data_IF_531363098293
#
_entry.id   IF_531363098293
#
_cell.length_a   1.000
_cell.length_b   1.000
_cell.length_c   1.000
_cell.angle_alpha   90.00
_cell.angle_beta   90.00
_cell.angle_gamma   90.00
#
_symmetry.space_group_name_H-M   'P 1'
#
loop_
_entity.id
_entity.type
_entity.pdbx_description
1 polymer ?
#
# COMPACT_ATOMS: atom_id res chain seq x y z
N UNK A 1 -16.87 20.08 16.08
CA UNK A 1 -15.59 19.50 15.07
C UNK A 1 -16.32 18.54 14.08
N UNK A 2 -16.46 18.28 12.98
CA UNK A 2 -16.36 17.12 11.98
C UNK A 2 -15.47 15.82 12.28
N UNK A 3 -15.91 15.12 12.30
CA UNK A 3 -14.52 13.71 12.14
C UNK A 3 -14.05 13.66 10.75
N UNK A 4 -13.30 13.46 10.61
CA UNK A 4 -12.17 12.86 9.04
C UNK A 4 -12.84 11.87 8.99
N UNK A 5 -12.50 11.25 7.33
CA UNK A 5 -12.82 9.51 7.10
C UNK A 5 -12.26 8.53 7.99
N UNK A 6 -11.18 8.86 7.72
CA UNK A 6 -10.51 8.12 8.80
C UNK A 6 -10.62 7.63 10.30
N UNK A 7 -11.11 8.07 10.19
CA UNK A 7 -11.56 8.02 11.77
C UNK A 7 -12.96 7.42 12.48
N UNK A 8 -13.80 7.16 11.02
CA UNK A 8 -15.30 6.88 10.63
C UNK A 8 -15.32 5.54 10.81
N UNK A 9 -13.81 4.92 10.39
CA UNK A 9 -14.10 3.65 10.20
C UNK A 9 -13.55 2.81 11.69
N UNK A 10 -14.00 1.70 11.68
CA UNK A 10 -14.29 0.58 12.93
C UNK A 10 -12.90 -0.31 12.80
N UNK A 11 -12.12 0.52 13.53
CA UNK A 11 -10.25 -0.46 13.55
C UNK A 11 -10.31 -1.21 14.38
N UNK A 12 -11.34 -1.39 15.38
CA UNK A 12 -11.57 -2.89 15.75
C UNK A 12 -11.84 -4.20 14.85
N UNK A 13 -12.73 -3.82 13.88
CA UNK A 13 -12.76 -4.88 12.76
C UNK A 13 -12.13 -5.22 11.93
N UNK A 14 -11.35 -4.01 11.52
CA UNK A 14 -10.42 -3.77 10.31
C UNK A 14 -9.49 -4.95 10.68
N UNK A 15 -9.25 -5.58 9.38
CA UNK A 15 -8.28 -6.72 8.91
C UNK A 15 -7.52 -6.35 7.63
N UNK A 16 -6.44 -6.81 7.73
CA UNK A 16 -5.44 -6.97 6.73
C UNK A 16 -5.99 -7.33 5.55
N UNK A 17 -6.24 -6.50 4.04
CA UNK A 17 -6.74 -6.25 2.97
C UNK A 17 -6.38 -5.30 2.43
N UNK A 18 -7.43 -5.33 1.34
CA UNK A 18 -7.44 -3.90 0.11
C UNK A 18 -8.99 -3.32 -0.01
N UNK A 19 -9.35 -2.29 0.37
CA UNK A 19 -10.10 -1.37 0.63
C UNK A 19 -10.28 -0.21 0.12
N UNK A 20 -11.99 -0.32 -0.78
CA UNK A 20 -12.16 1.73 -1.01
C UNK A 20 -12.29 2.36 -0.26
N UNK A 21 -11.23 3.30 0.53
CA UNK A 21 -11.45 3.97 2.01
C UNK A 21 -12.34 5.60 1.82
N UNK A 22 -12.13 6.42 0.12
CA UNK A 22 -13.11 7.64 0.01
C UNK A 22 -12.92 7.60 -1.25
N UNK A 23 -13.90 8.15 -2.13
CA UNK A 23 -13.71 8.91 -3.55
C UNK A 23 -13.54 10.60 -2.94
N UNK A 24 -12.67 11.43 -3.85
CA UNK A 24 -12.59 12.69 -3.87
C UNK A 24 -12.41 13.12 -5.54
N UNK A 25 -13.73 13.36 -6.51
CA UNK A 25 -13.78 14.00 -7.35
C UNK A 25 -13.54 12.90 -8.53
N UNK A 26 -12.34 13.11 -9.16
CA UNK A 26 -11.82 11.46 -9.64
C UNK A 26 -10.93 11.12 -9.43
N UNK A 27 -10.23 10.96 -8.20
CA UNK A 27 -9.70 10.45 -6.92
C UNK A 27 -10.01 9.25 -6.68
N UNK A 28 -9.63 7.83 -6.59
CA UNK A 28 -10.27 6.87 -5.19
C UNK A 28 -9.16 6.90 -4.42
N UNK A 29 -9.34 7.01 -3.13
CA UNK A 29 -8.23 5.98 -2.22
C UNK A 29 -8.27 5.24 -2.05
N UNK A 30 -7.40 3.85 -2.09
CA UNK A 30 -6.98 2.43 -1.43
C UNK A 30 -7.00 2.52 -0.12
N UNK A 31 -7.26 1.81 0.68
CA UNK A 31 -6.77 1.28 1.90
C UNK A 31 -5.72 -0.21 2.25
N UNK A 32 -4.58 0.16 1.75
CA UNK A 32 -3.57 -1.16 1.39
C UNK A 32 -3.51 -2.06 2.99
N UNK A 33 -4.07 -2.59 3.90
CA UNK A 33 -3.71 -2.69 5.03
C UNK A 33 -2.75 -3.67 5.54
N UNK A 34 -1.81 -3.71 5.64
CA UNK A 34 -0.74 -4.93 5.74
C UNK A 34 -0.97 -5.48 6.87
N UNK A 35 -0.96 -4.70 8.51
CA UNK A 35 -1.61 -5.27 9.33
C UNK A 35 -2.48 -4.86 9.82
N UNK A 36 -2.86 -5.93 11.22
CA UNK A 36 -4.29 -5.61 11.52
C UNK A 36 -3.63 -4.50 12.96
N UNK A 37 -5.00 -3.49 12.75
CA UNK A 37 -4.70 -2.45 14.02
C UNK A 37 -4.65 -2.45 15.04
N UNK A 38 -4.25 -1.93 15.92
CA UNK A 38 -4.39 -2.46 17.58
C UNK A 38 -3.28 -3.53 18.01
N UNK A 39 -3.19 -4.62 17.11
CA UNK A 39 -2.83 -5.88 17.40
C UNK A 39 -1.16 -6.22 17.97
N UNK A 40 -0.25 -4.79 18.27
CA UNK A 40 0.99 -5.21 18.75
C UNK A 40 1.63 -5.32 17.42
N UNK A 41 1.61 -5.70 16.46
CA UNK A 41 2.31 -5.94 15.13
C UNK A 41 2.87 -5.17 14.30
N UNK A 42 3.25 -3.94 14.14
CA UNK A 42 3.38 -2.36 13.36
C UNK A 42 4.57 -3.05 12.80
N UNK A 43 4.72 -2.53 11.60
CA UNK A 43 5.63 -2.03 10.27
C UNK A 43 6.42 -1.14 11.03
N UNK A 44 7.90 -1.30 11.21
CA UNK A 44 8.96 -0.51 11.45
C UNK A 44 8.80 0.28 10.63
N UNK A 45 9.48 1.49 10.56
CA UNK A 45 9.99 2.84 9.75
C UNK A 45 10.79 2.05 8.57
N UNK A 46 12.00 1.18 8.66
CA UNK A 46 12.49 0.60 7.19
C UNK A 46 11.66 -0.03 6.43
N UNK A 47 10.84 -1.16 7.12
CA UNK A 47 9.92 -1.94 5.93
C UNK A 47 8.92 -0.92 5.20
N UNK A 48 8.31 0.18 6.24
CA UNK A 48 7.35 0.78 5.78
C UNK A 48 8.11 1.93 4.02
N UNK A 49 9.35 2.13 4.76
CA UNK A 49 10.20 3.27 3.68
C UNK A 49 10.43 2.16 2.72
N UNK A 50 11.02 1.24 2.56
CA UNK A 50 11.62 0.46 2.04
C UNK A 50 10.30 -0.12 0.87
N UNK A 51 8.85 -0.23 1.61
CA UNK A 51 8.16 -1.07 0.81
C UNK A 51 7.77 0.24 -0.31
N UNK A 52 7.72 1.61 0.65
CA UNK A 52 7.17 3.23 -0.25
C UNK A 52 7.63 2.98 -1.27
N UNK A 53 8.98 2.90 -1.32
CA UNK A 53 10.16 2.88 -2.58
C UNK A 53 9.87 2.15 -3.10
N UNK A 54 9.96 0.74 -3.14
CA UNK A 54 9.42 -0.28 -4.37
C UNK A 54 8.18 -0.10 -4.71
N UNK A 55 6.96 0.08 -3.92
CA UNK A 55 5.87 -0.01 -4.77
C UNK A 55 5.77 1.01 -5.51
N UNK A 56 6.18 2.32 -5.04
CA UNK A 56 5.36 3.28 -5.56
C UNK A 56 6.47 3.52 -7.41
N UNK A 57 7.62 3.07 -7.22
CA UNK A 57 8.53 3.01 -8.49
C UNK A 57 8.12 1.70 -9.58
N UNK A 58 7.48 0.59 -8.81
CA UNK A 58 7.26 -0.45 -9.92
C UNK A 58 5.85 -0.11 -10.61
N UNK A 59 4.30 0.12 -9.14
CA UNK A 59 3.50 1.05 -10.15
C UNK A 59 3.57 2.10 -11.24
N UNK A 60 4.42 3.13 -10.79
CA UNK A 60 4.63 4.75 -11.94
C UNK A 60 4.95 3.72 -12.77
N UNK A 61 5.78 2.71 -12.87
CA UNK A 61 6.44 2.52 -14.29
C UNK A 61 5.48 1.10 -14.89
N UNK A 62 4.22 0.66 -13.96
CA UNK A 62 3.10 0.05 -14.88
C UNK A 62 2.28 0.39 -15.84
N UNK A 63 1.71 -0.23 -16.97
CA UNK A 63 0.81 0.05 -17.01
C UNK A 63 -0.03 1.13 -17.13
N UNK A 64 -0.70 0.89 -15.83
CA UNK A 64 -1.36 1.89 -15.37
C UNK A 64 -0.73 3.14 -14.60
N UNK A 65 0.32 3.87 -14.80
CA UNK A 65 1.01 4.40 -14.46
C UNK A 65 0.55 5.89 -13.95
N UNK A 66 0.22 6.12 -14.96
CA UNK A 66 -0.63 8.11 -15.57
C UNK A 66 -1.37 8.15 -14.60
N UNK A 67 -2.38 7.14 -13.77
CA UNK A 67 -3.27 7.53 -13.07
C UNK A 67 -2.65 7.40 -11.70
N UNK A 68 -1.61 7.01 -11.48
CA UNK A 68 -1.40 6.71 -9.90
C UNK A 68 -1.49 8.59 -9.61
N UNK A 69 -1.73 8.80 -8.72
CA UNK A 69 -1.83 10.24 -7.84
C UNK A 69 -0.40 10.26 -7.05
N UNK A 70 -0.87 9.03 -6.12
CA UNK A 70 0.44 9.09 -4.82
C UNK A 70 0.25 8.11 -3.78
N UNK A 71 1.19 6.99 -3.47
CA UNK A 71 1.61 6.19 -2.58
C UNK A 71 1.92 6.80 -1.38
N UNK A 72 2.02 6.09 0.11
CA UNK A 72 2.54 6.51 0.88
C UNK A 72 1.57 6.02 2.48
N UNK A 73 2.93 5.78 3.13
CA UNK A 73 2.56 4.72 4.34
C UNK A 73 1.71 5.75 5.33
N UNK A 74 0.95 5.08 6.28
CA UNK A 74 0.19 5.70 7.49
C UNK A 74 0.67 6.11 8.83
N UNK A 75 0.25 6.46 9.37
CA UNK A 75 1.43 7.08 10.48
C UNK A 75 0.89 6.07 11.55
N UNK A 76 0.33 5.31 11.64
CA UNK A 76 -0.22 4.09 12.19
C UNK A 76 0.70 3.13 11.96
N UNK A 77 1.35 2.74 11.78
CA UNK A 77 2.49 1.63 10.83
C UNK A 77 1.63 0.17 10.58
N UNK A 78 0.37 0.27 10.01
CA UNK A 78 -0.97 -1.08 9.38
C UNK A 78 -1.02 -0.95 8.67
N UNK A 79 -0.50 0.07 7.32
CA UNK A 79 -0.65 0.16 6.14
C UNK A 79 -0.45 1.28 5.32
N UNK A 80 -0.84 1.54 4.03
CA UNK A 80 -0.76 2.30 3.24
C UNK A 80 -1.74 2.73 2.79
N UNK A 81 -1.55 4.48 2.34
CA UNK A 81 -2.52 5.31 0.89
C UNK A 81 -2.32 4.52 -0.43
N UNK A 82 -2.71 4.35 -0.98
CA UNK A 82 -2.71 4.51 -2.83
C UNK A 82 -3.96 4.84 -3.37
N UNK A 83 -3.65 6.20 -3.92
CA UNK A 83 -4.26 7.04 -4.59
C UNK A 83 -4.35 7.02 -5.93
N UNK A 84 -5.52 6.63 -6.93
CA UNK A 84 -5.38 6.44 -8.67
C UNK A 84 -6.75 7.38 -8.69
N UNK A 85 -6.64 7.69 -10.22
CA UNK A 85 -7.83 8.02 -10.93
C UNK A 85 -8.73 7.18 -10.70
N UNK A 86 -9.83 7.42 -11.33
CA UNK A 86 -11.12 6.34 -11.26
C UNK A 86 -11.39 5.99 -13.00
N UNK A 87 -10.31 6.17 -13.74
CA UNK A 87 -10.78 5.82 -14.80
C UNK A 87 -9.95 4.62 -15.04
N UNK A 88 -9.57 3.91 -13.39
CA UNK A 88 -9.14 2.76 -13.82
C UNK A 88 -10.29 1.91 -12.72
N UNK A 89 -10.82 0.69 -12.91
CA UNK A 89 -11.67 0.06 -12.35
C UNK A 89 -11.19 -0.45 -10.76
N UNK A 90 -11.92 -0.69 -9.90
CA UNK A 90 -10.79 -1.25 -8.38
C UNK A 90 -10.70 -2.85 -8.73
N UNK A 91 -11.44 -3.47 -9.23
CA UNK A 91 -10.37 -4.74 -9.61
C UNK A 91 -8.96 -4.71 -10.61
N UNK A 92 -9.03 -3.60 -11.55
CA UNK A 92 -7.61 -3.24 -12.43
C UNK A 92 -6.86 -2.70 -11.31
N UNK A 93 -6.61 -2.09 -10.20
CA UNK A 93 -5.79 -1.32 -9.04
C UNK A 93 -5.82 -2.80 -7.97
N UNK A 94 -6.71 -3.39 -7.95
CA UNK A 94 -6.72 -4.12 -6.88
C UNK A 94 -5.70 -5.56 -7.54
N UNK A 95 -5.83 -5.81 -8.78
CA UNK A 95 -4.96 -7.15 -10.06
C UNK A 95 -3.36 -6.28 -9.47
N UNK A 96 -3.72 -4.78 -10.44
CA UNK A 96 -2.39 -4.33 -10.10
C UNK A 96 -1.36 -4.59 -9.06
N UNK A 97 -1.99 -3.97 -7.90
CA UNK A 97 -1.72 -4.22 -6.54
C UNK A 97 -1.04 -5.78 -6.73
N UNK A 98 -1.27 -6.61 -6.47
CA UNK A 98 -0.93 -8.24 -6.48
C UNK A 98 0.55 -7.69 -7.49
N UNK A 99 -0.10 -8.04 -8.89
CA UNK A 99 1.72 -7.79 -9.88
C UNK A 99 2.43 -7.07 -9.45
N UNK A 100 2.31 -5.62 -8.68
CA UNK A 100 3.69 -5.10 -8.31
C UNK A 100 4.40 -5.94 -6.78
N UNK A 101 3.21 -6.57 -6.27
CA UNK A 101 3.65 -6.95 -4.83
C UNK A 101 4.76 -8.37 -5.77
N UNK A 102 4.20 -9.21 -6.29
CA UNK A 102 5.04 -10.10 -7.44
C UNK A 102 6.27 -9.98 -7.48
N UNK A 103 6.15 -8.14 -8.50
CA UNK A 103 7.37 -7.83 -8.78
C UNK A 103 8.59 -7.67 -7.57
N UNK A 104 7.88 -6.55 -6.66
CA UNK A 104 8.80 -6.52 -5.57
C UNK A 104 9.26 -7.86 -4.44
N UNK A 105 8.70 -8.82 -4.65
CA UNK A 105 9.16 -10.19 -3.98
C UNK A 105 10.36 -10.69 -4.70
N UNK A 106 9.75 -10.70 -6.45
CA UNK A 106 11.04 -11.02 -7.28
C UNK A 106 12.16 -9.90 -7.88
N UNK A 107 12.17 -8.74 -7.34
CA UNK A 107 13.07 -7.65 -7.39
C UNK A 107 14.75 -8.50 -7.15
N UNK A 108 15.09 -8.15 -8.06
CA UNK A 108 16.74 -8.04 -8.16
C UNK A 108 17.64 -6.87 -8.18
N UNK A 109 18.47 -6.75 -7.52
CA UNK A 109 19.59 -5.61 -7.40
C UNK A 109 19.21 -4.64 -5.68
N UNK A 110 19.43 -3.60 -5.98
CA UNK A 110 19.12 -2.58 -5.08
C UNK A 110 17.48 -1.89 -4.58
N UNK A 111 17.52 -1.56 -3.51
CA UNK A 111 15.88 -0.77 -3.09
C UNK A 111 16.30 0.21 -4.27
N UNK A 112 15.14 1.02 -5.12
CA UNK A 112 14.95 1.98 -5.78
C UNK A 112 15.03 3.38 -4.92
N UNK A 113 16.03 4.29 -5.32
CA UNK A 113 16.11 5.84 -4.83
C UNK A 113 16.83 5.52 -3.54
N UNK A 114 17.94 4.53 -3.40
CA UNK A 114 18.90 4.46 -2.01
C UNK A 114 19.94 4.91 -2.48
N UNK A 115 20.11 6.42 -2.57
CA UNK A 115 21.37 7.10 -2.17
C UNK A 115 20.62 8.58 -2.01
N UNK A 116 21.75 9.02 -1.55
CA UNK A 116 21.64 10.53 -0.45
C UNK A 116 21.15 11.19 -1.51
N UNK A 117 21.42 11.30 -2.67
CA UNK A 117 20.78 12.51 -3.85
C UNK A 117 19.38 12.01 -3.88
N UNK A 118 18.72 11.29 -3.98
CA UNK A 118 17.24 10.43 -3.98
C UNK A 118 16.12 10.77 -2.99
N UNK A 119 16.88 10.70 -1.92
CA UNK A 119 16.03 10.06 -0.51
C UNK A 119 17.03 10.78 0.61
N UNK A 120 15.40 11.56 1.24
CA UNK A 120 15.96 11.87 2.59
C UNK A 120 16.75 11.10 3.55
N UNK A 121 16.67 9.65 3.98
CA UNK A 121 17.10 9.11 4.73
C UNK A 121 17.58 7.58 4.00
N UNK A 122 18.02 7.66 3.28
CA UNK A 122 18.40 6.95 2.17
C UNK A 122 18.99 5.08 3.11
N UNK A 123 19.78 5.62 4.05
CA UNK A 123 20.80 4.49 4.75
C UNK A 123 19.63 3.50 5.78
N UNK A 124 18.51 3.85 5.88
CA UNK A 124 17.32 2.77 6.66
C UNK A 124 16.57 1.61 5.34
N UNK A 125 16.93 1.82 4.07
CA UNK A 125 16.22 1.17 2.70
C UNK A 125 16.88 0.03 2.96
N UNK A 126 15.59 -0.85 2.89
CA UNK A 126 16.23 -2.23 3.33
C UNK A 126 15.60 -3.49 2.28
N UNK A 127 15.61 -4.05 1.34
CA UNK A 127 15.45 -4.90 0.01
C UNK A 127 14.73 -5.77 1.18
N UNK A 128 15.33 -6.81 2.13
CA UNK A 128 14.80 -7.90 2.42
C UNK A 128 13.76 -7.56 3.05
N UNK A 129 13.37 -6.31 4.31
CA UNK A 129 11.98 -6.00 4.47
C UNK A 129 11.25 -5.33 3.53
N UNK A 130 11.11 -4.94 2.48
CA UNK A 130 10.65 -4.88 1.51
C UNK A 130 9.98 -6.01 0.88
N UNK A 131 10.60 -7.16 0.75
CA UNK A 131 10.43 -8.44 0.02
C UNK A 131 9.59 -9.19 0.75
N UNK A 132 10.21 -8.74 2.16
CA UNK A 132 8.99 -10.06 3.27
C UNK A 132 7.57 -8.75 3.76
N UNK A 133 7.72 -8.03 3.90
CA UNK A 133 6.55 -7.14 3.95
C UNK A 133 5.42 -7.44 2.27
N UNK A 134 5.91 -7.29 1.38
CA UNK A 134 5.59 -7.57 0.08
C UNK A 134 4.58 -9.21 0.13
N UNK A 135 5.50 -10.78 0.26
CA UNK A 135 5.27 -11.78 0.11
C UNK A 135 3.89 -11.92 1.45
N UNK A 136 4.04 -11.36 2.24
CA UNK A 136 2.98 -11.75 3.43
C UNK A 136 2.03 -10.60 2.97
N UNK A 137 1.74 -9.54 2.60
CA UNK A 137 0.69 -8.87 2.13
C UNK A 137 0.08 -9.24 0.93
N UNK A 138 0.74 -9.63 0.25
CA UNK A 138 0.66 -10.69 -1.02
C UNK A 138 0.00 -12.55 -0.69
N UNK A 139 0.10 -12.61 -0.32
CA UNK A 139 -0.76 -13.81 0.86
C UNK A 139 -1.90 -13.04 0.69
N UNK A 140 -2.13 -12.06 1.72
CA UNK A 140 -3.32 -12.20 2.22
C UNK A 140 -4.47 -11.61 1.29
N UNK A 141 -3.65 -10.58 0.17
CA UNK A 141 -4.39 -10.54 -0.78
C UNK A 141 -4.93 -11.76 -1.78
N UNK A 142 -4.32 -12.63 -1.96
CA UNK A 142 -4.40 -14.09 -2.98
C UNK A 142 -5.66 -14.69 -2.05
N UNK A 143 -6.26 -14.21 -0.75
CA UNK A 143 -7.02 -15.30 0.10
C UNK A 143 -8.65 -14.37 -0.28
N UNK A 144 -8.26 -12.82 -0.22
CA UNK A 144 -8.95 -12.03 -0.18
C UNK A 144 -10.62 -12.45 -1.37
N UNK A 145 -11.56 -12.53 -0.66
CA UNK A 145 -13.10 -12.73 -1.10
C UNK A 145 -13.76 -11.65 -1.18
N UNK A 146 -13.59 -10.23 -0.62
CA UNK A 146 -14.17 -8.87 -0.68
C UNK A 146 -14.64 -8.32 -1.79
N UNK A 147 -14.92 -8.79 -2.84
CA UNK A 147 -14.65 -8.13 -4.53
C UNK A 147 -15.20 -6.75 -4.38
N UNK A 148 -15.83 -6.19 -3.25
CA UNK A 148 -16.67 -4.71 -3.04
C UNK A 148 -15.66 -3.99 -2.34
N UNK A 149 -14.27 -4.54 -2.00
CA UNK A 149 -14.04 -3.62 -1.19
C UNK A 149 -13.76 -2.62 -0.34
N UNK A 150 -15.28 -3.01 0.73
CA UNK A 150 -15.55 -2.39 1.63
C UNK A 150 -15.05 -2.99 2.90
N UNK A 151 -15.33 -2.05 3.52
CA UNK A 151 -14.47 -2.01 5.17
C UNK A 151 -15.66 -3.11 5.31
N UNK A 152 -15.15 -3.83 6.63
CA UNK A 152 -15.78 -4.91 7.39
C UNK A 152 -16.81 -3.49 8.75
N UNK A 153 -17.85 -4.00 8.77
CA UNK A 153 -18.96 -3.16 9.49
C UNK A 153 -19.67 -4.30 10.86
#
# INVERSE_FOLDING_TARGET
>A
MNRIKSFTINHNLLMPGFYISREDGDVITYDLRTRKPNAGDYMDNATMHSLEHMFATYIRNSWMGNEVVYFGPMGCQTGFYLLVRNSRSPKEVFAMTKEVLRQIYDHKGEVFGKSAIECGHYENLSLAAAKAEAATYLAVLEEQTNMDFTYPE
#
